data_IF_243282416598
#
_entry.id   IF_243282416598
#
_cell.length_a   1.000
_cell.length_b   1.000
_cell.length_c   1.000
_cell.angle_alpha   90.00
_cell.angle_beta   90.00
_cell.angle_gamma   90.00
#
_symmetry.space_group_name_H-M   'P 1'
#
loop_
_entity.id
_entity.type
_entity.pdbx_description
1 polymer ?
#
# COMPACT_ATOMS: atom_id res chain seq x y z
N UNK A 1 -26.43 -31.93 3.60
CA UNK A 1 -25.37 -31.03 4.10
C UNK A 1 -24.73 -30.15 3.11
N UNK A 2 -24.37 -28.97 3.30
CA UNK A 2 -22.99 -27.81 2.88
C UNK A 2 -22.10 -28.00 3.72
N UNK A 3 -20.91 -27.72 4.03
CA UNK A 3 -20.22 -27.16 4.61
C UNK A 3 -19.10 -26.45 3.97
N UNK A 4 -19.29 -25.02 4.83
CA UNK A 4 -18.61 -23.44 4.08
C UNK A 4 -17.02 -23.83 5.01
N UNK A 5 -15.87 -23.68 4.42
CA UNK A 5 -14.39 -23.95 4.47
C UNK A 5 -13.97 -22.59 3.83
N UNK A 6 -12.95 -22.15 4.77
CA UNK A 6 -11.97 -21.05 4.16
C UNK A 6 -11.05 -21.22 3.02
N UNK A 7 -11.08 -20.79 2.15
CA UNK A 7 -10.41 -21.11 1.26
C UNK A 7 -8.61 -20.53 1.69
N UNK A 8 -7.66 -21.40 0.95
CA UNK A 8 -6.39 -20.89 1.35
C UNK A 8 -6.12 -19.55 1.53
N UNK A 9 -6.81 -18.34 0.58
CA UNK A 9 -6.50 -17.18 0.83
C UNK A 9 -7.35 -16.70 2.46
N UNK A 10 -8.55 -16.82 2.14
CA UNK A 10 -8.95 -16.11 4.06
C UNK A 10 -8.90 -16.90 4.88
N UNK A 11 -7.92 -18.17 4.85
CA UNK A 11 -7.24 -18.78 6.11
C UNK A 11 -6.36 -17.68 6.24
N UNK A 12 -5.19 -17.75 5.19
CA UNK A 12 -4.21 -16.65 5.64
C UNK A 12 -4.36 -15.53 6.18
N UNK A 13 -5.61 -14.85 5.35
CA UNK A 13 -5.98 -13.32 5.31
C UNK A 13 -6.51 -13.06 7.12
N UNK A 14 -7.54 -14.23 7.88
CA UNK A 14 -7.68 -14.51 9.05
C UNK A 14 -6.61 -14.57 10.32
N UNK A 15 -5.76 -15.26 9.33
CA UNK A 15 -4.17 -15.64 10.19
C UNK A 15 -3.27 -14.27 10.04
N UNK A 16 -3.43 -13.42 9.51
CA UNK A 16 -2.62 -11.99 9.34
C UNK A 16 -3.35 -10.82 10.07
N UNK A 17 -4.85 -11.39 10.45
CA UNK A 17 -6.06 -10.02 11.35
C UNK A 17 -6.12 -9.23 10.55
N UNK A 18 -5.84 -9.06 9.27
CA UNK A 18 -6.78 -7.74 8.28
C UNK A 18 -8.08 -8.54 7.68
N UNK A 19 -8.38 -7.30 7.36
CA UNK A 19 -9.83 -7.16 7.14
C UNK A 19 -9.86 -8.43 5.67
N UNK A 20 -11.22 -9.28 5.52
CA UNK A 20 -11.15 -9.86 3.98
C UNK A 20 -11.24 -9.11 2.74
N UNK A 21 -11.76 -7.23 2.91
CA UNK A 21 -11.12 -6.78 2.10
C UNK A 21 -9.82 -6.51 2.05
N UNK A 22 -9.35 -5.71 2.73
CA UNK A 22 -7.69 -5.97 2.59
C UNK A 22 -7.01 -7.29 2.34
N UNK A 23 -7.40 -8.00 2.09
CA UNK A 23 -6.86 -9.50 2.08
C UNK A 23 -6.83 -9.54 0.36
N UNK A 24 -8.24 -9.47 0.32
CA UNK A 24 -8.59 -9.15 -1.65
C UNK A 24 -7.71 -8.32 -2.06
N UNK A 25 -7.86 -7.11 -1.74
CA UNK A 25 -6.90 -5.83 -2.29
C UNK A 25 -5.49 -6.46 -2.11
N UNK A 26 -4.94 -7.00 -1.76
CA UNK A 26 -3.57 -7.18 -1.44
C UNK A 26 -3.32 -7.95 -2.16
N UNK A 27 -3.67 -9.36 -2.86
CA UNK A 27 -3.90 -10.26 -3.65
C UNK A 27 -4.06 -9.79 -5.41
N UNK A 28 -4.87 -9.01 -5.28
CA UNK A 28 -4.93 -8.40 -6.66
C UNK A 28 -3.45 -7.61 -6.78
N UNK A 29 -3.81 -6.98 -6.10
CA UNK A 29 -1.92 -5.70 -6.25
C UNK A 29 -0.89 -6.98 -6.42
N UNK A 30 -0.89 -7.87 -5.45
CA UNK A 30 0.21 -8.80 -5.63
C UNK A 30 0.22 -9.20 -7.15
N UNK A 31 -0.91 -9.67 -7.99
CA UNK A 31 -0.97 -9.98 -9.11
C UNK A 31 -0.41 -9.00 -9.97
N UNK A 32 -0.55 -8.32 -9.89
CA UNK A 32 -0.61 -7.16 -10.74
C UNK A 32 0.92 -6.52 -10.84
N UNK A 33 1.64 -6.62 -9.72
CA UNK A 33 2.81 -6.26 -9.32
C UNK A 33 3.72 -7.17 -9.41
N UNK A 34 3.25 -8.41 -9.68
CA UNK A 34 4.09 -9.74 -10.56
C UNK A 34 3.81 -9.70 -11.82
N UNK A 35 2.87 -9.54 -12.43
CA UNK A 35 3.18 -9.20 -13.94
C UNK A 35 3.95 -7.50 -14.09
N UNK A 36 4.09 -7.17 -13.33
CA UNK A 36 4.63 -5.53 -14.11
C UNK A 36 6.61 -5.59 -14.21
N UNK A 37 6.95 -5.12 -15.43
CA UNK A 37 8.48 -5.32 -15.32
C UNK A 37 8.88 -4.65 -14.43
N UNK A 38 8.90 -3.45 -13.91
CA UNK A 38 9.60 -2.61 -12.80
C UNK A 38 9.02 -2.08 -11.35
N UNK A 39 8.24 -3.66 -10.91
CA UNK A 39 8.00 -3.37 -9.39
C UNK A 39 9.39 -2.71 -8.58
N UNK A 40 8.31 -1.72 -7.86
CA UNK A 40 9.11 -0.79 -6.78
C UNK A 40 8.56 -1.09 -5.38
N UNK A 41 9.34 -0.37 -4.80
CA UNK A 41 9.29 -0.37 -3.42
C UNK A 41 7.90 0.27 -3.15
N UNK A 42 7.84 1.58 -3.84
CA UNK A 42 6.61 2.69 -4.33
C UNK A 42 5.22 1.58 -4.70
N UNK A 43 5.20 0.35 -5.48
CA UNK A 43 4.67 -0.41 -5.99
C UNK A 43 4.03 -1.28 -4.45
N UNK A 44 4.90 -1.84 -3.78
CA UNK A 44 4.52 -2.75 -2.36
C UNK A 44 3.70 -1.76 -1.73
N UNK A 45 4.36 -0.24 -1.26
CA UNK A 45 3.67 0.57 -0.74
C UNK A 45 2.10 1.16 -1.00
N UNK A 46 1.90 1.13 -2.17
CA UNK A 46 0.48 1.79 -2.99
C UNK A 46 -0.66 0.19 -2.83
N UNK A 47 0.34 -0.44 -2.95
CA UNK A 47 -0.91 -1.92 -2.84
C UNK A 47 -1.23 -2.19 -1.46
N UNK A 48 -0.31 -1.85 -0.10
CA UNK A 48 -0.77 -1.84 1.17
C UNK A 48 -1.76 -0.26 1.85
N UNK A 49 -1.37 0.89 1.09
CA UNK A 49 -1.98 1.92 1.68
C UNK A 49 -3.35 2.22 1.02
N UNK A 50 -3.49 1.67 -0.44
CA UNK A 50 -5.00 1.28 -1.15
C UNK A 50 -5.75 -0.03 -0.33
N UNK A 51 -5.50 -0.15 0.54
CA UNK A 51 -6.11 -0.53 1.85
C UNK A 51 -7.06 -0.39 2.91
N UNK A 52 -8.49 -1.15 3.12
CA UNK A 52 -9.16 -0.30 4.37
C UNK A 52 -8.27 -0.23 5.36
N UNK A 53 -7.16 -1.13 5.61
CA UNK A 53 -6.24 -1.54 7.01
C UNK A 53 -4.93 -0.05 7.18
N UNK A 54 -5.04 -0.11 6.16
CA UNK A 54 -4.21 1.56 6.46
C UNK A 54 -5.58 2.66 6.47
N UNK A 55 -4.81 3.27 7.46
CA UNK A 55 -5.11 4.30 8.04
C UNK A 55 -5.52 5.60 6.79
N UNK A 56 -6.75 5.99 6.93
CA UNK A 56 -7.17 7.36 6.13
C UNK A 56 -6.39 8.74 6.39
N UNK A 57 -5.49 9.13 5.41
CA UNK A 57 -4.77 10.51 5.21
C UNK A 57 -5.99 11.19 4.51
N UNK A 58 -5.70 12.97 4.90
CA UNK A 58 -6.14 13.95 4.10
C UNK A 58 -5.56 14.76 2.40
N UNK A 59 -6.49 14.91 1.75
CA UNK A 59 -5.46 15.34 1.02
C UNK A 59 -6.09 16.62 0.08
N UNK A 60 -5.23 17.75 0.98
CA UNK A 60 -5.76 19.47 0.95
C UNK A 60 -6.02 19.82 -0.47
N UNK A 61 -6.98 20.88 -1.08
CA UNK A 61 -6.91 21.38 -2.14
C UNK A 61 -5.53 21.84 -3.19
N UNK A 62 -4.58 22.50 -2.23
CA UNK A 62 -3.48 22.72 -2.87
C UNK A 62 -2.29 21.31 -3.18
N UNK A 63 -2.31 19.95 -2.37
CA UNK A 63 -1.73 18.86 -2.40
C UNK A 63 -2.75 17.88 -3.55
N UNK A 64 -3.72 18.46 -3.61
CA UNK A 64 -3.99 17.19 -4.72
C UNK A 64 -3.62 17.38 -6.13
N UNK A 65 -3.34 18.16 -6.85
CA UNK A 65 -2.63 19.04 -8.05
C UNK A 65 -1.41 18.21 -8.01
N UNK A 66 -0.59 18.48 -6.88
CA UNK A 66 0.64 17.42 -6.75
C UNK A 66 0.97 16.08 -7.07
N UNK A 67 -0.42 15.16 -5.43
CA UNK A 67 -0.44 13.93 -6.27
C UNK A 67 -0.89 13.56 -7.46
N UNK A 68 -1.65 14.56 -7.96
CA UNK A 68 -2.19 14.11 -9.07
C UNK A 68 -0.97 13.89 -10.19
N UNK A 69 -0.06 14.80 -10.16
CA UNK A 69 0.99 14.96 -10.82
C UNK A 69 2.19 13.73 -10.56
N UNK A 70 2.49 13.15 -9.38
CA UNK A 70 3.03 12.36 -8.64
C UNK A 70 2.66 10.80 -9.43
N UNK A 71 1.13 10.69 -9.07
CA UNK A 71 0.51 9.51 -9.11
C UNK A 71 0.72 9.96 -10.89
N UNK A 72 0.72 10.52 -11.72
CA UNK A 72 0.86 10.41 -13.69
C UNK A 72 2.12 9.83 -13.82
N UNK A 73 2.86 10.43 -13.31
CA UNK A 73 4.74 10.71 -13.40
C UNK A 73 5.21 9.01 -13.09
N UNK A 74 4.31 8.48 -12.11
CA UNK A 74 5.04 7.47 -11.32
C UNK A 74 3.83 6.01 -11.77
N UNK A 75 3.15 6.24 -12.69
CA UNK A 75 1.60 5.78 -13.06
C UNK A 75 2.41 3.68 -13.44
N UNK A 76 3.25 3.56 -14.19
CA UNK A 76 4.20 2.34 -14.27
C UNK A 76 4.80 1.96 -12.79
N UNK A 77 4.80 2.23 -11.73
CA UNK A 77 5.17 1.79 -10.57
C UNK A 77 3.68 1.84 -9.43
N UNK A 78 2.47 2.18 -10.01
CA UNK A 78 1.58 1.68 -9.12
C UNK A 78 0.45 0.68 -9.33
N UNK A 79 0.17 -0.30 -8.85
CA UNK A 79 -0.68 -1.40 -9.45
C UNK A 79 -2.36 -1.05 -9.54
N UNK A 80 -2.62 0.07 -9.04
CA UNK A 80 -3.79 0.72 -9.03
C UNK A 80 -3.67 1.72 -10.39
N UNK A 81 -4.73 2.09 -11.67
CA UNK A 81 -4.81 3.14 -12.66
C UNK A 81 -5.58 4.02 -12.69
N UNK A 82 -5.22 4.94 -12.57
CA UNK A 82 -5.64 6.05 -12.46
C UNK A 82 -7.46 6.62 -12.78
N UNK A 83 -7.98 5.65 -14.23
CA UNK A 83 -9.67 5.38 -14.59
C UNK A 83 -9.58 3.82 -13.50
N UNK A 84 -9.72 3.18 -13.13
CA UNK A 84 -9.75 1.40 -12.70
C UNK A 84 -10.31 1.80 -11.04
N UNK A 85 -9.79 3.08 -10.32
CA UNK A 85 -10.29 3.39 -8.87
C UNK A 85 -11.77 3.70 -8.63
N UNK A 86 -12.31 3.07 -7.87
CA UNK A 86 -13.98 3.26 -7.44
C UNK A 86 -14.31 5.07 -6.88
N UNK A 87 -12.80 5.41 -6.37
CA UNK A 87 -12.83 6.58 -5.55
C UNK A 87 -11.31 7.89 -5.99
N UNK A 88 -11.63 8.46 -6.82
CA UNK A 88 -10.29 8.83 -7.26
C UNK A 88 -9.66 10.05 -5.96
N UNK A 89 -10.17 10.38 -5.26
CA UNK A 89 -9.88 10.72 -4.01
C UNK A 89 -9.21 10.69 -2.96
N UNK A 90 -10.20 9.48 -2.51
CA UNK A 90 -9.44 8.28 -1.66
C UNK A 90 -7.91 7.34 -2.22
N UNK A 91 -8.25 7.25 -3.83
CA UNK A 91 -6.80 6.63 -4.53
C UNK A 91 -5.64 7.43 -4.07
N UNK A 92 -5.73 8.80 -4.46
CA UNK A 92 -4.82 9.86 -4.11
C UNK A 92 -4.28 9.98 -3.12
N UNK A 93 -5.22 10.14 -1.77
CA UNK A 93 -4.81 9.57 -0.29
C UNK A 93 -4.01 8.46 -0.04
N UNK A 94 -4.39 7.68 -0.46
CA UNK A 94 -3.55 5.88 -0.47
C UNK A 94 -2.04 6.36 -1.05
N UNK A 95 -2.05 7.10 -2.59
CA UNK A 95 -0.89 7.26 -3.31
C UNK A 95 -0.03 8.91 -2.20
N UNK A 96 -0.57 9.16 -1.80
CA UNK A 96 0.17 10.11 -0.72
C UNK A 96 0.54 9.35 0.22
N UNK A 97 -0.43 8.22 1.16
CA UNK A 97 0.73 7.61 2.23
C UNK A 97 1.48 7.04 1.40
N UNK A 98 1.64 6.24 0.36
CA UNK A 98 2.77 5.84 -0.18
C UNK A 98 4.20 6.37 -0.61
N UNK A 99 3.70 7.85 -1.39
CA UNK A 99 4.62 8.27 -0.99
C UNK A 99 5.55 8.32 -0.23
N UNK A 100 5.10 8.99 0.92
CA UNK A 100 5.37 9.55 2.08
C UNK A 100 6.49 8.26 2.39
N UNK A 101 5.83 7.10 2.88
CA UNK A 101 6.22 5.65 2.76
C UNK A 101 7.79 5.23 2.32
N UNK A 102 7.63 5.61 0.99
CA UNK A 102 9.17 5.68 -0.20
C UNK A 102 9.80 6.48 0.27
N UNK A 103 9.32 8.03 0.46
CA UNK A 103 10.62 9.22 0.88
C UNK A 103 11.56 8.89 2.24
N UNK A 104 10.45 8.32 3.00
CA UNK A 104 11.02 7.95 4.38
C UNK A 104 11.95 6.76 4.49
N UNK A 105 11.94 5.59 3.90
CA UNK A 105 13.20 4.93 3.48
C UNK A 105 14.30 5.01 2.61
N UNK A 106 13.85 6.28 1.63
CA UNK A 106 14.73 7.33 0.94
C UNK A 106 15.52 8.00 1.49
N UNK A 107 15.68 8.11 3.08
CA UNK A 107 16.17 8.57 3.97
C UNK A 107 15.49 10.49 4.53
N UNK A 108 14.36 10.34 4.35
CA UNK A 108 13.98 11.57 4.85
C UNK A 108 13.42 11.73 6.39
N UNK A 109 13.81 12.93 7.18
CA UNK A 109 13.38 12.78 8.45
C UNK A 109 11.94 13.01 8.52
N UNK A 110 11.68 12.66 9.86
CA UNK A 110 10.45 13.08 9.98
C UNK A 110 9.96 14.18 10.21
N UNK A 111 11.22 15.49 10.47
CA UNK A 111 10.53 16.76 10.48
C UNK A 111 10.00 16.96 8.53
N UNK A 112 10.84 16.65 7.88
CA UNK A 112 11.17 16.90 6.45
C UNK A 112 9.85 16.34 6.03
N UNK A 113 8.91 14.88 6.45
CA UNK A 113 7.60 14.65 5.87
C UNK A 113 6.67 15.45 6.73
N UNK A 114 6.56 15.31 8.03
CA UNK A 114 5.47 16.13 9.10
C UNK A 114 5.17 17.75 7.88
N UNK A 115 6.45 18.43 7.97
CA UNK A 115 6.08 20.00 7.27
C UNK A 115 5.65 19.61 5.85
N UNK A 116 6.43 18.58 4.93
CA UNK A 116 5.91 18.70 3.43
C UNK A 116 4.37 18.04 3.26
N UNK A 117 4.03 17.13 4.36
CA UNK A 117 2.71 16.47 3.84
C UNK A 117 1.76 16.94 5.30
N UNK A 118 2.06 17.87 5.81
CA UNK A 118 0.94 18.69 6.86
C UNK A 118 0.05 17.40 7.36
N UNK A 119 1.18 16.49 8.23
CA UNK A 119 0.56 15.45 8.86
C UNK A 119 1.23 15.70 11.03
N UNK A 120 0.83 14.68 11.19
CA UNK A 120 1.38 14.98 12.65
C UNK A 120 2.51 13.71 12.98
N UNK A 121 3.20 14.13 13.53
CA UNK A 121 4.60 12.99 13.85
C UNK A 121 4.19 11.91 14.62
N UNK A 122 3.30 11.82 15.19
CA UNK A 122 2.50 10.60 15.81
C UNK A 122 1.56 9.90 14.40
N UNK A 123 1.28 10.63 13.78
CA UNK A 123 0.20 10.08 12.38
C UNK A 123 1.46 9.51 11.25
N UNK A 124 2.70 9.59 11.20
CA UNK A 124 4.32 9.65 10.68
C UNK A 124 4.05 7.85 11.54
N UNK A 125 4.33 7.74 12.22
CA UNK A 125 4.85 6.84 13.25
C UNK A 125 3.85 5.51 13.29
N UNK A 126 2.57 5.97 12.97
CA UNK A 126 1.43 5.14 12.91
C UNK A 126 1.31 4.19 11.50
N UNK A 127 1.37 5.09 10.79
CA UNK A 127 1.92 4.67 9.24
C UNK A 127 2.81 3.90 8.82
N UNK A 128 4.05 4.19 9.38
CA UNK A 128 4.58 3.03 9.62
C UNK A 128 4.95 1.52 10.20
N UNK A 129 4.35 1.59 11.42
CA UNK A 129 3.78 0.78 12.21
C UNK A 129 3.00 -0.33 11.00
N UNK A 130 1.74 0.12 10.81
CA UNK A 130 0.76 0.04 9.55
C UNK A 130 2.01 -0.93 8.63
N UNK A 131 2.45 0.20 8.07
CA UNK A 131 3.06 -0.38 6.64
C UNK A 131 3.92 -1.70 7.11
N UNK A 132 4.70 -1.73 8.24
CA UNK A 132 5.45 -3.37 8.47
C UNK A 132 4.39 -4.38 8.83
N UNK A 133 3.43 -4.04 9.72
CA UNK A 133 2.20 -5.16 9.72
C UNK A 133 1.66 -5.75 7.90
N UNK A 134 1.22 -4.44 7.28
CA UNK A 134 0.33 -4.86 6.24
C UNK A 134 1.49 -5.44 5.22
N UNK A 135 2.33 -5.12 5.22
CA UNK A 135 3.61 -5.84 3.85
C UNK A 135 4.12 -6.93 4.28
N UNK A 136 4.23 -7.31 5.86
CA UNK A 136 4.08 -8.88 6.40
C UNK A 136 2.87 -9.93 5.95
N UNK A 137 1.53 -8.94 6.13
CA UNK A 137 0.34 -9.81 5.66
C UNK A 137 0.62 -10.19 4.01
N UNK A 138 1.24 -9.01 3.10
CA UNK A 138 0.87 -9.17 1.75
C UNK A 138 2.32 -9.94 1.30
N UNK A 139 3.38 -10.54 2.23
CA UNK A 139 4.24 -11.40 1.98
C UNK A 139 3.36 -12.97 2.43
N UNK A 140 3.07 -13.40 3.25
CA UNK A 140 2.22 -14.40 3.73
C UNK A 140 1.33 -14.65 2.18
N UNK A 141 0.35 -13.35 1.99
CA UNK A 141 -0.94 -13.36 0.81
C UNK A 141 0.47 -13.94 -0.66
N UNK A 142 1.18 -12.86 -0.63
CA UNK A 142 2.34 -13.62 -2.19
C UNK A 142 2.62 -15.40 -1.84
N UNK A 143 2.72 -15.87 -0.43
CA UNK A 143 3.25 -17.04 -0.72
C UNK A 143 2.17 -18.13 -1.28
N UNK A 144 0.98 -17.69 -0.55
CA UNK A 144 -0.60 -18.82 -0.81
C UNK A 144 -0.66 -17.89 -2.16
N UNK A 145 -0.79 -17.57 -2.42
CA UNK A 145 -1.06 -17.02 -4.28
C UNK A 145 -0.06 -17.56 -4.94
N UNK A 146 1.24 -17.80 -4.66
CA UNK A 146 2.13 -18.40 -5.25
C UNK A 146 2.88 -17.23 -6.30
N UNK A 147 3.19 -16.15 -6.42
CA UNK A 147 3.35 -14.95 -6.89
C UNK A 147 4.90 -14.72 -6.28
N UNK A 148 5.53 -13.89 -6.94
CA UNK A 148 6.91 -13.05 -6.60
C UNK A 148 7.01 -11.82 -6.59
N UNK A 149 7.05 -11.10 -5.39
CA UNK A 149 7.12 -9.38 -5.43
C UNK A 149 8.11 -9.26 -4.65
N UNK A 150 9.25 -8.84 -5.15
CA UNK A 150 10.63 -8.49 -4.16
C UNK A 150 10.67 -7.43 -3.99
N UNK A 151 9.63 -6.40 -4.05
CA UNK A 151 9.72 -5.33 -3.73
C UNK A 151 8.93 -5.09 -2.36
N UNK A 152 7.60 -6.24 -2.24
CA UNK A 152 7.40 -5.92 -0.84
C UNK A 152 8.29 -6.60 0.09
N UNK A 153 9.12 -7.61 0.48
CA UNK A 153 10.20 -7.55 1.48
C UNK A 153 11.44 -6.87 1.86
N UNK A 154 11.38 -5.82 0.28
CA UNK A 154 12.20 -4.85 0.29
C UNK A 154 11.92 -4.01 0.88
N UNK A 155 10.80 -3.31 0.86
CA UNK A 155 10.21 -2.76 1.29
C UNK A 155 9.99 -2.57 2.70
N UNK A 156 9.58 -3.60 3.13
CA UNK A 156 9.73 -3.90 4.67
C UNK A 156 11.13 -4.04 5.21
N UNK A 157 12.11 -4.57 4.89
CA UNK A 157 13.41 -4.35 5.59
C UNK A 157 14.11 -2.99 5.55
N UNK A 158 13.47 -2.16 5.06
CA UNK A 158 13.84 -0.83 4.92
C UNK A 158 13.06 0.01 5.95
N UNK A 159 11.90 -0.08 6.11
CA UNK A 159 11.16 0.33 7.34
C UNK A 159 11.50 0.58 8.73
#
# INVERSE_FOLDING_TARGET
DYRLVATPVGETTSKQYVRPETGERIVDGLRTAAAMSDARTLTAFELICDTPDMQDTYLGNEERAEMYRFARANAGALTTGMHETGDFEEWLESVKTARILDEWIGGATAEELVEAYRIGPGDLDSRIERAEWLLSAAEALADTVGVSVPSVPRARSRL
#
